data_IF_204597047685
#
_entry.id   IF_204597047685
#
_cell.length_a   1.000
_cell.length_b   1.000
_cell.length_c   1.000
_cell.angle_alpha   90.00
_cell.angle_beta   90.00
_cell.angle_gamma   90.00
#
_symmetry.space_group_name_H-M   'P 1'
#
loop_
_entity.id
_entity.type
_entity.pdbx_description
1 polymer ?
#
# COMPACT_ATOMS: atom_id res chain seq x y z
N UNK A 1 -9.34 6.00 21.48
CA UNK A 1 -9.75 4.66 20.79
C UNK A 1 -11.07 5.39 19.12
N UNK A 2 -10.76 5.51 17.97
CA UNK A 2 -10.82 6.15 17.42
C UNK A 2 -12.19 5.54 16.41
N UNK A 3 -13.37 5.57 16.83
CA UNK A 3 -14.68 4.72 16.11
C UNK A 3 -14.58 5.36 14.40
N UNK A 4 -15.11 4.22 13.74
CA UNK A 4 -15.26 4.83 12.10
C UNK A 4 -16.42 4.41 12.11
N UNK A 5 -17.43 4.68 11.29
CA UNK A 5 -18.73 4.58 10.93
C UNK A 5 -18.79 4.51 9.32
N UNK A 6 -19.09 3.91 8.79
CA UNK A 6 -19.87 4.07 7.24
C UNK A 6 -20.93 3.22 6.80
N UNK A 7 -21.81 4.73 6.11
CA UNK A 7 -23.17 4.16 6.18
C UNK A 7 -23.65 4.50 4.71
N UNK A 8 -23.94 3.52 3.74
CA UNK A 8 -24.55 3.58 2.40
C UNK A 8 -23.54 3.91 1.74
N UNK A 9 -22.25 4.18 2.06
CA UNK A 9 -21.07 4.86 0.82
C UNK A 9 -21.26 3.99 -0.45
N UNK A 10 -21.52 5.12 -1.35
CA UNK A 10 -21.67 4.72 -2.41
C UNK A 10 -20.63 6.01 -3.07
N UNK A 11 -20.18 5.19 -4.45
CA UNK A 11 -19.00 6.57 -5.08
C UNK A 11 -19.20 6.01 -6.52
N UNK A 12 -19.29 7.02 -6.81
CA UNK A 12 -19.48 6.77 -8.83
C UNK A 12 -17.83 7.97 -9.37
N UNK A 13 -17.27 7.35 -10.35
CA UNK A 13 -16.79 8.50 -11.01
C UNK A 13 -17.63 8.26 -12.71
N UNK A 14 -18.24 9.48 -13.41
CA UNK A 14 -19.10 9.02 -14.04
C UNK A 14 -20.61 8.05 -14.64
N UNK A 15 -20.18 7.25 -15.25
CA UNK A 15 -21.03 6.03 -15.49
C UNK A 15 -20.38 5.02 -14.53
N UNK A 16 -19.10 4.49 -14.20
CA UNK A 16 -18.36 3.55 -13.15
C UNK A 16 -19.03 4.09 -11.68
N UNK A 17 -19.54 2.60 -11.09
CA UNK A 17 -19.96 2.72 -9.75
C UNK A 17 -18.70 2.01 -9.33
N UNK A 18 -17.83 2.75 -8.30
CA UNK A 18 -16.65 2.31 -7.75
C UNK A 18 -16.71 1.91 -6.54
N UNK A 19 -17.99 2.50 -5.53
CA UNK A 19 -18.66 1.47 -4.55
C UNK A 19 -19.70 1.48 -4.21
N UNK A 20 -20.72 0.95 -4.08
CA UNK A 20 -22.27 0.86 -4.21
C UNK A 20 -22.45 0.00 -2.36
N UNK A 21 -23.42 1.17 -1.91
CA UNK A 21 -24.06 0.88 -0.47
C UNK A 21 -22.68 -0.01 0.52
N UNK A 22 -21.64 0.76 0.55
CA UNK A 22 -20.75 -0.26 1.53
C UNK A 22 -21.13 0.53 2.83
N UNK A 23 -21.42 -0.70 4.00
CA UNK A 23 -21.51 0.46 5.39
C UNK A 23 -20.65 -1.44 6.06
N UNK A 24 -20.15 -0.14 7.27
CA UNK A 24 -19.13 -1.45 8.27
C UNK A 24 -19.23 -0.02 9.60
N UNK A 25 -18.88 -0.77 10.19
CA UNK A 25 -18.32 0.08 11.82
C UNK A 25 -17.26 -0.81 12.25
N UNK A 26 -16.18 0.06 12.62
CA UNK A 26 -14.57 -0.56 13.11
C UNK A 26 -14.54 0.39 14.55
N UNK A 27 -14.55 -0.18 15.61
CA UNK A 27 -15.10 0.32 17.25
C UNK A 27 -13.77 1.01 17.64
N UNK A 28 -12.78 0.27 17.05
CA UNK A 28 -11.74 1.34 17.57
C UNK A 28 -10.30 0.60 17.24
N UNK A 29 -9.53 0.60 18.02
CA UNK A 29 -7.73 0.36 17.59
C UNK A 29 -7.60 -1.59 16.87
N UNK A 30 -8.77 -1.31 16.18
CA UNK A 30 -8.40 -2.64 15.25
C UNK A 30 -7.81 -2.41 14.39
N UNK A 31 -6.61 -3.92 13.37
CA UNK A 31 -6.10 -3.93 12.81
C UNK A 31 -7.36 -4.60 11.17
N UNK A 32 -7.72 -3.63 10.98
CA UNK A 32 -8.52 -4.60 9.69
C UNK A 32 -7.67 -4.37 8.40
N UNK A 33 -7.84 -5.91 7.53
CA UNK A 33 -7.42 -5.61 6.18
C UNK A 33 -8.39 -5.62 5.20
N UNK A 34 -8.75 -5.19 4.37
CA UNK A 34 -9.63 -5.02 3.47
C UNK A 34 -9.12 -5.80 2.30
N UNK A 35 -9.71 -6.84 1.49
CA UNK A 35 -9.66 -7.31 0.76
C UNK A 35 -10.41 -7.63 -0.75
N UNK A 36 -9.69 -8.40 -1.83
CA UNK A 36 -10.49 -8.27 -3.31
C UNK A 36 -9.67 -7.42 -4.72
N UNK A 37 -9.94 -7.81 -5.54
CA UNK A 37 -9.53 -8.29 -6.85
C UNK A 37 -9.05 -6.86 -6.85
N UNK A 38 -8.28 -6.43 -8.24
CA UNK A 38 -7.90 -5.52 -8.74
C UNK A 38 -9.41 -4.56 -9.04
N UNK A 39 -9.93 -3.65 -9.01
CA UNK A 39 -10.72 -2.60 -9.45
C UNK A 39 -12.01 -2.96 -8.73
N UNK A 40 -11.93 -3.74 -7.47
CA UNK A 40 -13.35 -3.85 -6.36
C UNK A 40 -13.41 -2.72 -5.51
N UNK A 41 -12.94 -1.81 -5.79
CA UNK A 41 -12.97 -0.45 -4.79
C UNK A 41 -12.42 -0.19 -3.57
N UNK A 42 -10.89 -0.79 -3.22
CA UNK A 42 -10.51 -1.04 -1.77
C UNK A 42 -9.88 0.47 -2.27
N UNK A 43 -8.95 1.19 -3.19
CA UNK A 43 -8.59 2.33 -2.76
C UNK A 43 -9.53 3.29 -2.91
N UNK A 44 -10.63 3.12 -3.37
CA UNK A 44 -11.50 4.36 -3.26
C UNK A 44 -11.94 4.68 -2.19
N UNK A 45 -12.41 3.42 -1.28
CA UNK A 45 -12.65 3.38 0.04
C UNK A 45 -12.05 4.06 0.74
N UNK A 46 -10.56 3.56 0.61
CA UNK A 46 -9.47 4.25 1.62
C UNK A 46 -9.91 5.67 1.53
N UNK A 47 -9.67 6.16 0.05
CA UNK A 47 -9.56 7.58 -0.57
C UNK A 47 -10.93 8.07 0.51
N UNK A 48 -12.36 7.98 0.33
CA UNK A 48 -13.02 8.64 0.93
C UNK A 48 -13.19 8.15 2.23
N UNK A 49 -12.59 7.33 3.08
CA UNK A 49 -12.25 7.33 4.60
C UNK A 49 -10.70 8.45 4.83
N UNK A 50 -10.44 8.87 4.07
CA UNK A 50 -9.41 10.02 3.90
C UNK A 50 -9.78 11.31 4.07
N UNK A 51 -11.08 11.60 3.28
CA UNK A 51 -12.33 12.74 2.75
C UNK A 51 -10.90 13.03 1.69
N UNK A 52 -10.06 12.31 0.54
CA UNK A 52 -9.61 13.04 -0.33
C UNK A 52 -10.75 12.75 -1.78
N UNK A 53 -11.67 11.69 -1.24
CA UNK A 53 -13.08 11.59 -2.01
C UNK A 53 -13.71 11.83 -1.61
N UNK A 54 -14.83 12.43 -2.18
CA UNK A 54 -16.25 12.96 -1.63
C UNK A 54 -17.01 12.09 -2.08
N UNK A 55 -17.82 10.76 -0.97
CA UNK A 55 -18.80 10.09 -1.51
C UNK A 55 -20.31 10.78 -2.13
N UNK A 56 -20.42 9.86 -3.53
CA UNK A 56 -22.09 10.03 -4.05
C UNK A 56 -23.03 10.27 -3.16
N UNK A 57 -22.89 9.22 -2.64
CA UNK A 57 -23.94 9.22 -1.14
C UNK A 57 -23.56 8.36 -0.09
N UNK A 58 -24.53 8.38 0.88
CA UNK A 58 -24.01 7.97 2.42
C UNK A 58 -23.12 8.59 2.99
N UNK A 59 -22.91 8.23 4.50
CA UNK A 59 -21.53 8.75 4.96
C UNK A 59 -20.44 8.30 5.08
N UNK A 60 -19.70 8.78 5.71
CA UNK A 60 -17.95 8.51 6.51
C UNK A 60 -17.98 9.34 7.99
N UNK A 61 -17.74 8.87 9.11
CA UNK A 61 -17.77 9.30 10.75
C UNK A 61 -16.66 8.78 11.06
N UNK A 62 -15.94 9.91 11.64
CA UNK A 62 -14.94 9.13 12.45
C UNK A 62 -14.99 9.81 13.51
N UNK A 63 -15.29 9.04 15.33
CA UNK A 63 -15.89 9.56 16.33
C UNK A 63 -17.15 10.74 16.64
N UNK A 64 -17.88 10.11 15.57
CA UNK A 64 -19.56 10.55 15.06
C UNK A 64 -18.86 11.86 14.66
N UNK A 65 -17.53 12.65 14.22
CA UNK A 65 -17.49 13.50 12.94
C UNK A 65 -17.47 13.64 11.94
N UNK A 66 -18.40 13.68 10.76
CA UNK A 66 -18.19 13.74 9.38
C UNK A 66 -16.64 13.74 8.74
N UNK A 67 -16.47 12.93 7.99
CA UNK A 67 -15.49 13.28 6.75
C UNK A 67 -16.20 14.05 5.91
N UNK A 68 -15.58 15.23 5.58
CA UNK A 68 -15.69 16.07 4.56
C UNK A 68 -14.44 16.47 3.70
N UNK A 69 -13.59 16.09 3.87
CA UNK A 69 -11.86 16.51 3.27
C UNK A 69 -11.08 16.02 4.23
N UNK A 70 -9.97 16.51 3.66
CA UNK A 70 -8.81 15.72 4.34
C UNK A 70 -8.97 16.37 6.02
N UNK A 71 -8.26 15.34 6.81
CA UNK A 71 -8.13 15.07 8.45
C UNK A 71 -6.08 15.12 8.72
N UNK A 72 -6.34 15.96 9.82
CA UNK A 72 -4.89 16.03 10.68
C UNK A 72 -4.95 15.00 11.53
N UNK A 73 -5.61 14.24 11.91
CA UNK A 73 -5.84 13.08 12.63
C UNK A 73 -6.02 11.61 11.65
N UNK A 74 -6.25 11.73 10.55
CA UNK A 74 -6.03 10.18 9.71
C UNK A 74 -4.79 10.62 8.57
N UNK A 75 -3.96 9.43 9.21
CA UNK A 75 -2.93 9.59 8.26
C UNK A 75 -2.77 8.84 7.07
N UNK A 76 -2.28 8.64 5.75
CA UNK A 76 -2.68 7.47 4.89
C UNK A 76 -1.05 7.26 3.98
N UNK A 77 -1.03 6.29 3.83
CA UNK A 77 0.42 5.56 3.51
C UNK A 77 0.12 4.96 1.72
N UNK A 78 0.44 5.79 0.53
CA UNK A 78 0.02 5.00 -0.55
C UNK A 78 1.16 4.24 -1.09
N UNK A 79 0.62 3.67 -1.90
CA UNK A 79 1.13 2.22 -2.67
C UNK A 79 2.44 2.85 -3.23
N UNK A 80 2.69 4.12 -4.01
CA UNK A 80 3.82 4.87 -4.05
C UNK A 80 4.37 5.34 -2.73
N UNK A 81 5.39 5.69 -2.63
CA UNK A 81 6.22 5.62 -1.14
C UNK A 81 6.15 7.02 -1.23
N UNK A 82 5.65 7.99 -2.41
CA UNK A 82 5.20 9.60 -2.59
C UNK A 82 6.66 9.89 -1.18
N UNK A 83 8.18 9.77 -1.29
CA UNK A 83 8.91 10.21 -0.30
C UNK A 83 9.54 11.37 -1.51
N UNK A 84 10.44 12.10 -0.95
CA UNK A 84 11.43 13.29 -1.44
C UNK A 84 12.28 12.49 -1.83
N UNK A 85 13.43 11.93 -2.61
CA UNK A 85 14.33 10.58 -2.49
C UNK A 85 15.90 11.90 -2.33
N UNK A 86 15.96 12.81 -2.84
CA UNK A 86 17.03 13.73 -2.47
C UNK A 86 17.06 14.22 -0.81
N UNK A 87 16.23 14.13 -0.36
CA UNK A 87 16.25 14.19 1.12
C UNK A 87 16.47 13.18 1.72
N UNK A 88 16.87 12.65 3.34
CA UNK A 88 17.25 11.95 3.55
C UNK A 88 15.74 11.47 4.59
N UNK A 89 16.00 10.60 5.71
CA UNK A 89 14.62 9.66 5.56
C UNK A 89 14.47 10.37 6.69
N UNK A 90 15.29 11.14 7.99
CA UNK A 90 14.68 11.83 8.78
C UNK A 90 14.16 12.89 8.45
N UNK A 91 14.78 13.91 7.37
CA UNK A 91 13.58 15.10 6.31
C UNK A 91 12.67 14.43 5.95
N UNK A 92 12.55 13.27 5.73
CA UNK A 92 11.17 12.57 5.15
C UNK A 92 10.18 12.72 5.85
N UNK A 93 10.36 11.86 7.32
CA UNK A 93 9.45 11.28 8.63
C UNK A 93 9.13 12.97 9.00
N UNK A 94 9.69 14.03 8.72
CA UNK A 94 9.47 15.21 9.81
C UNK A 94 8.69 15.99 8.73
N UNK A 95 8.61 15.89 7.79
CA UNK A 95 7.44 16.55 6.57
C UNK A 95 6.38 16.29 7.56
N UNK A 96 5.82 14.60 8.37
CA UNK A 96 4.73 14.27 8.34
C UNK A 96 4.07 15.66 9.57
N UNK A 97 4.95 16.87 10.68
CA UNK A 97 4.52 17.16 11.63
C UNK A 97 3.97 18.48 10.40
N UNK A 98 4.13 18.91 8.90
CA UNK A 98 3.94 19.79 8.22
C UNK A 98 2.45 20.52 8.73
N UNK A 99 1.37 19.29 8.87
CA UNK A 99 0.09 19.58 8.89
C UNK A 99 -0.76 20.63 10.81
N UNK A 100 0.58 19.76 11.07
CA UNK A 100 0.28 20.12 12.62
C UNK A 100 0.60 22.02 12.80
N UNK A 101 1.94 22.08 11.95
CA UNK A 101 2.59 23.83 12.35
C UNK A 101 1.57 24.47 11.34
N UNK A 102 1.55 25.75 12.15
CA UNK A 102 1.47 27.28 11.40
C UNK A 102 1.94 27.55 9.95
N UNK A 103 1.39 27.49 8.96
CA UNK A 103 2.38 28.21 7.68
C UNK A 103 3.05 28.99 7.79
N UNK A 104 3.21 29.76 8.97
CA UNK A 104 4.07 30.90 9.56
C UNK A 104 5.43 30.44 9.80
N UNK A 105 5.16 29.10 10.87
CA UNK A 105 6.39 28.48 11.42
C UNK A 105 6.74 27.73 10.33
N UNK A 106 6.27 27.06 9.37
CA UNK A 106 6.70 26.09 8.67
C UNK A 106 7.44 26.83 7.70
N UNK A 107 7.40 27.92 7.53
CA UNK A 107 7.77 29.13 6.07
C UNK A 107 9.14 29.48 6.82
N UNK A 108 9.08 29.70 8.42
CA UNK A 108 10.70 29.82 8.98
C UNK A 108 11.50 29.32 9.73
N UNK A 109 11.29 27.71 8.90
CA UNK A 109 12.13 26.66 9.75
C UNK A 109 12.06 25.95 10.73
N UNK A 110 11.22 27.07 11.62
CA UNK A 110 11.12 26.66 13.16
C UNK A 110 10.76 25.30 13.63
N UNK A 111 10.97 24.24 13.34
CA UNK A 111 10.59 22.79 13.51
C UNK A 111 10.57 22.77 15.13
N UNK A 112 9.36 22.87 16.29
CA UNK A 112 9.87 22.54 17.25
C UNK A 112 10.88 21.07 17.60
N UNK A 113 11.24 20.97 18.75
CA UNK A 113 12.28 20.26 19.08
C UNK A 113 11.37 18.51 19.73
N UNK A 114 10.02 19.18 19.49
CA UNK A 114 9.30 17.64 20.02
C UNK A 114 8.56 16.97 18.62
N UNK A 115 8.33 17.72 18.00
CA UNK A 115 8.49 17.09 16.04
C UNK A 115 9.62 16.46 15.72
N UNK A 116 10.39 16.97 15.87
CA UNK A 116 12.05 16.17 15.24
C UNK A 116 12.32 14.95 16.30
N UNK A 117 11.58 14.97 17.75
CA UNK A 117 11.76 13.35 18.68
C UNK A 117 10.80 12.50 18.07
N UNK A 118 9.60 13.35 17.87
CA UNK A 118 8.91 12.25 17.17
C UNK A 118 9.35 11.80 15.59
N UNK A 119 9.68 12.42 14.97
CA UNK A 119 10.33 12.18 13.86
C UNK A 119 11.49 11.10 13.95
N UNK A 120 12.59 11.34 15.05
CA UNK A 120 13.54 9.87 15.39
C UNK A 120 12.71 9.00 15.93
N UNK A 121 11.48 9.12 16.77
CA UNK A 121 10.78 8.07 17.81
C UNK A 121 9.86 6.95 16.60
N UNK A 122 9.32 7.70 15.69
CA UNK A 122 8.78 7.24 14.37
C UNK A 122 9.85 6.34 13.37
N UNK A 123 10.79 7.07 13.14
CA UNK A 123 12.17 6.23 12.79
C UNK A 123 12.65 5.08 13.19
N UNK A 124 12.52 5.09 14.58
CA UNK A 124 13.19 3.42 15.51
C UNK A 124 11.78 2.80 15.20
N UNK A 125 10.44 3.13 15.40
CA UNK A 125 9.73 2.46 15.31
C UNK A 125 9.65 1.59 14.09
N UNK A 126 10.08 2.45 13.02
CA UNK A 126 10.51 1.09 12.01
C UNK A 126 11.45 0.51 11.38
N UNK A 127 12.99 0.63 12.67
CA UNK A 127 13.69 -0.17 12.36
C UNK A 127 14.57 0.86 11.26
N UNK A 128 14.70 2.24 11.23
CA UNK A 128 15.62 3.10 10.09
C UNK A 128 16.23 3.98 10.90
N UNK A 129 16.31 4.18 12.25
CA UNK A 129 17.08 4.85 13.32
C UNK A 129 18.84 5.16 13.28
N UNK A 130 19.31 4.22 12.59
CA UNK A 130 20.56 4.01 12.20
C UNK A 130 20.85 4.51 10.74
N UNK A 131 19.47 4.62 10.04
CA UNK A 131 20.01 5.24 8.63
C UNK A 131 18.95 6.25 8.53
N UNK A 132 18.71 7.37 9.44
CA UNK A 132 18.43 8.60 9.90
C UNK A 132 19.06 9.42 8.71
N UNK A 133 19.99 9.56 8.42
CA UNK A 133 20.81 10.92 7.48
C UNK A 133 21.08 9.82 6.26
N UNK A 134 20.81 8.47 5.86
CA UNK A 134 20.57 8.54 4.24
C UNK A 134 19.45 8.94 4.04
N UNK A 135 20.43 9.10 2.38
CA UNK A 135 19.04 9.74 1.46
C UNK A 135 18.20 8.74 1.04
N UNK A 136 16.51 9.24 0.68
CA UNK A 136 16.06 8.16 0.58
C UNK A 136 16.06 7.37 -0.98
N UNK A 137 16.94 8.13 -2.00
CA UNK A 137 16.95 7.51 -3.45
C UNK A 137 17.82 6.50 -3.26
N UNK A 138 18.57 6.44 -1.51
CA UNK A 138 19.79 5.45 -1.76
C UNK A 138 19.38 4.57 -1.11
N UNK A 139 17.96 4.49 -0.76
CA UNK A 139 17.40 2.86 -0.04
C UNK A 139 16.98 2.30 -0.78
N UNK A 140 16.66 0.78 -0.52
CA UNK A 140 15.67 -0.21 -1.02
C UNK A 140 14.50 0.08 -0.95
N UNK A 141 13.71 0.00 -1.52
CA UNK A 141 12.09 -0.09 -1.67
C UNK A 141 11.32 -0.50 -0.43
N UNK A 142 11.87 -1.54 0.35
CA UNK A 142 11.14 -1.44 1.32
C UNK A 142 11.73 -0.81 2.84
N UNK A 143 12.91 0.05 2.72
CA UNK A 143 13.54 0.87 3.70
C UNK A 143 12.73 2.48 3.03
N UNK A 144 12.76 2.81 1.97
CA UNK A 144 11.64 3.56 1.29
C UNK A 144 10.17 3.97 2.13
N UNK A 145 9.93 2.64 1.92
CA UNK A 145 8.11 2.16 1.68
C UNK A 145 8.13 2.34 3.86
N UNK A 146 9.39 2.41 4.81
CA UNK A 146 9.36 2.44 5.79
C UNK A 146 9.59 3.70 6.28
N UNK A 147 10.21 4.60 5.41
CA UNK A 147 10.31 5.80 5.39
C UNK A 147 8.58 6.69 5.16
N UNK A 148 7.79 6.13 4.72
CA UNK A 148 6.35 6.47 4.60
C UNK A 148 5.44 6.39 5.35
N UNK A 149 5.92 5.29 5.76
CA UNK A 149 5.32 4.71 7.21
C UNK A 149 6.30 5.58 8.95
N UNK A 150 7.09 5.58 8.78
CA UNK A 150 7.48 7.09 9.77
C UNK A 150 6.66 8.20 9.57
N UNK A 151 6.99 8.51 8.40
CA UNK A 151 6.09 10.44 7.91
C UNK A 151 4.68 10.17 8.79
N UNK A 152 4.12 9.17 8.19
CA UNK A 152 2.58 8.97 8.24
C UNK A 152 2.48 8.99 10.29
N UNK A 153 3.37 8.22 11.01
CA UNK A 153 3.65 8.14 12.94
C UNK A 153 3.71 9.57 12.76
N UNK A 154 4.78 10.17 12.46
CA UNK A 154 5.12 11.76 12.76
C UNK A 154 3.64 12.98 12.46
N UNK A 155 2.51 12.57 11.93
CA UNK A 155 1.39 12.89 11.60
C UNK A 155 0.47 12.85 13.08
N UNK A 156 1.04 11.81 14.29
CA UNK A 156 0.62 11.10 15.32
C UNK A 156 -1.45 11.42 14.94
N UNK A 157 -1.37 10.49 14.06
CA UNK A 157 -2.58 9.71 14.10
C UNK A 157 -3.55 9.42 14.63
N UNK A 158 -4.64 8.82 14.67
CA UNK A 158 -5.68 8.40 15.73
C UNK A 158 -6.18 7.29 14.62
N UNK A 159 -6.20 7.68 13.22
CA UNK A 159 -6.60 6.33 12.24
C UNK A 159 -5.82 6.43 10.85
N UNK A 160 -4.78 4.96 10.67
CA UNK A 160 -3.93 4.73 10.08
C UNK A 160 -4.94 4.10 8.72
N UNK A 161 -4.11 4.56 7.30
CA UNK A 161 -4.96 4.19 6.84
C UNK A 161 -3.95 3.43 5.28
N UNK A 162 -3.93 2.51 4.69
CA UNK A 162 -2.54 2.06 4.01
C UNK A 162 -3.08 1.16 2.30
N UNK A 163 -2.98 2.07 1.32
CA UNK A 163 -3.52 1.70 -0.11
C UNK A 163 -2.35 0.99 -0.10
N UNK A 164 -2.31 -0.44 -0.53
CA UNK A 164 -1.88 -1.48 -0.91
C UNK A 164 0.00 -1.55 -0.24
N UNK A 165 0.62 -1.33 0.86
CA UNK A 165 1.78 -0.61 1.43
C UNK A 165 2.76 -1.36 1.03
N UNK A 166 2.66 -3.12 0.52
CA UNK A 166 3.69 -4.04 0.17
C UNK A 166 3.19 -4.32 -1.33
N UNK A 167 2.73 -3.69 -2.26
CA UNK A 167 2.26 -4.20 -3.21
C UNK A 167 3.73 -4.65 -4.32
N UNK A 168 4.97 -3.62 -4.20
CA UNK A 168 6.10 -3.56 -4.89
C UNK A 168 7.32 -3.82 -4.15
N UNK A 169 7.18 -5.23 -3.19
CA UNK A 169 8.27 -5.64 -2.59
C UNK A 169 8.61 -6.92 -2.48
N UNK A 170 9.75 -7.82 -2.22
CA UNK A 170 10.21 -8.67 -2.04
C UNK A 170 9.28 -9.32 -0.83
N UNK A 171 8.51 -10.72 -0.78
CA UNK A 171 8.18 -11.09 0.61
C UNK A 171 8.43 -10.83 1.66
N UNK A 172 10.15 -10.74 2.03
CA UNK A 172 10.53 -10.89 3.39
C UNK A 172 10.42 -9.43 3.38
N UNK A 173 10.83 -8.22 2.61
CA UNK A 173 10.28 -7.03 3.30
C UNK A 173 8.98 -6.90 3.36
N UNK A 174 8.04 -7.63 2.52
CA UNK A 174 6.70 -7.27 2.89
C UNK A 174 6.27 -7.40 3.65
N UNK A 175 6.68 -8.57 4.48
CA UNK A 175 6.32 -9.38 6.22
C UNK A 175 7.22 -8.30 6.93
N UNK A 176 8.05 -7.86 7.13
CA UNK A 176 8.42 -6.54 7.95
C UNK A 176 8.05 -5.37 7.92
N UNK A 177 7.43 -4.95 6.94
CA UNK A 177 6.16 -3.48 6.39
C UNK A 177 5.39 -3.54 7.38
N UNK A 178 4.49 -4.75 6.86
CA UNK A 178 3.41 -4.96 7.82
C UNK A 178 3.51 -5.59 9.14
N UNK A 179 4.70 -5.79 9.74
CA UNK A 179 5.07 -6.37 11.40
C UNK A 179 5.35 -5.02 11.72
N UNK A 180 5.83 -4.03 11.04
CA UNK A 180 6.03 -2.40 11.46
C UNK A 180 4.92 -1.74 11.70
N UNK A 181 3.83 -1.47 10.41
CA UNK A 181 2.33 -1.35 10.70
C UNK A 181 1.49 -1.94 11.74
N UNK A 182 1.55 -3.54 11.78
CA UNK A 182 0.71 -3.49 13.02
C UNK A 182 1.15 -3.25 14.05
N UNK A 183 2.60 -3.34 14.52
CA UNK A 183 3.44 -3.24 15.94
C UNK A 183 2.95 -1.57 16.18
N UNK A 184 2.81 -0.47 15.32
CA UNK A 184 2.90 1.05 15.56
C UNK A 184 1.38 1.09 15.68
N UNK A 185 0.64 0.17 14.91
CA UNK A 185 -1.04 0.72 15.37
C UNK A 185 -1.20 0.19 16.13
N UNK A 186 -1.18 -1.15 16.88
CA UNK A 186 -1.18 -1.62 18.60
C UNK A 186 -0.61 -0.75 19.43
N UNK A 187 0.73 -0.23 19.22
CA UNK A 187 1.50 -0.02 20.04
C UNK A 187 1.12 1.88 20.16
N UNK A 188 0.68 2.63 19.31
CA UNK A 188 -0.29 4.03 19.26
C UNK A 188 -1.54 3.68 19.77
N UNK A 189 -2.34 3.12 19.91
CA UNK A 189 -3.78 2.04 20.04
C UNK A 189 -4.46 2.64 18.74
N UNK A 190 -4.14 3.20 17.43
CA UNK A 190 -4.57 3.49 16.19
C UNK A 190 -5.54 2.63 15.93
N UNK A 191 -6.61 3.34 14.80
CA UNK A 191 -7.25 2.14 14.14
C UNK A 191 -6.69 2.27 13.04
N UNK A 192 -6.44 1.22 12.61
CA UNK A 192 -5.47 0.62 10.92
C UNK A 192 -6.30 -0.58 10.54
N UNK A 193 -6.59 0.77 8.45
CA UNK A 193 -7.08 -0.11 7.49
C UNK A 193 -6.18 -0.26 6.56
N UNK A 194 -5.91 -1.38 6.18
CA UNK A 194 -4.43 -1.73 5.08
C UNK A 194 -5.17 -2.56 4.02
N UNK A 195 -5.20 -2.32 3.05
CA UNK A 195 -5.66 -2.93 1.89
C UNK A 195 -4.83 -3.55 1.38
N UNK A 196 -4.88 -4.72 0.83
CA UNK A 196 -4.19 -6.06 0.06
C UNK A 196 -4.81 -7.10 -0.76
N UNK A 197 -3.59 -7.25 -1.79
CA UNK A 197 -4.29 -8.36 -2.57
C UNK A 197 -3.87 -10.15 -2.00
N UNK A 198 -2.42 -9.73 -1.44
CA UNK A 198 -2.56 -11.44 -0.49
C UNK A 198 -2.98 -11.73 0.11
N UNK A 199 -3.54 -12.50 0.50
CA UNK A 199 -4.68 -13.68 1.05
C UNK A 199 -3.42 -13.84 2.12
N UNK A 200 -2.13 -14.38 2.05
CA UNK A 200 -1.19 -15.27 2.94
C UNK A 200 -0.93 -13.87 4.49
N UNK A 201 -0.28 -12.49 3.36
CA UNK A 201 -0.42 -11.75 4.34
C UNK A 201 -1.53 -11.40 5.00
N UNK A 202 -2.86 -11.17 4.57
CA UNK A 202 -3.89 -10.90 5.30
C UNK A 202 -4.01 -11.72 6.54
N UNK A 203 -4.02 -12.92 6.25
CA UNK A 203 -4.25 -14.29 7.24
C UNK A 203 -3.04 -13.93 8.85
N UNK A 204 -1.90 -13.62 8.08
CA UNK A 204 -0.97 -13.44 9.15
C UNK A 204 -0.92 -12.51 9.96
N UNK A 205 -1.40 -11.12 9.93
CA UNK A 205 -0.89 -9.93 10.14
C UNK A 205 -3.06 -9.12 10.36
N UNK A 206 -4.00 -9.51 9.85
CA UNK A 206 -5.42 -8.92 10.05
C UNK A 206 -6.09 -9.80 11.19
N UNK A 207 -6.89 -9.10 11.68
CA UNK A 207 -7.65 -8.98 12.77
C UNK A 207 -9.11 -9.12 12.20
N UNK A 208 -9.48 -8.47 11.40
CA UNK A 208 -10.75 -8.64 11.05
C UNK A 208 -10.70 -8.09 9.81
N UNK A 209 -11.39 -8.63 8.39
CA UNK A 209 -11.28 -8.64 7.47
C UNK A 209 -12.76 -8.14 6.62
N UNK A 210 -12.86 -7.35 5.96
CA UNK A 210 -13.80 -6.82 4.83
C UNK A 210 -13.09 -7.10 3.71
N UNK A 211 -14.53 -7.71 2.80
CA UNK A 211 -14.12 -8.41 1.53
C UNK A 211 -15.09 -7.10 0.34
N UNK A 212 -14.70 -7.18 -0.36
CA UNK A 212 -15.09 -6.21 -1.15
C UNK A 212 -14.86 -6.55 -2.76
N UNK A 213 -16.09 -7.17 -3.47
CA UNK A 213 -15.93 -7.46 -4.32
C UNK A 213 -16.99 -6.48 -5.65
N UNK A 214 -16.31 -6.17 -7.05
CA UNK A 214 -17.35 -5.05 -7.62
C UNK A 214 -18.36 -4.54 -7.20
N UNK A 215 -17.12 -3.26 -5.89
CA UNK A 215 -17.75 -2.24 -5.71
C UNK A 215 -18.50 -2.22 -4.22
N UNK A 216 -18.99 -3.79 -3.60
CA UNK A 216 -19.78 -3.84 -2.41
C UNK A 216 -18.86 -5.01 -1.31
N UNK A 217 -19.57 -4.77 -0.31
CA UNK A 217 -18.90 -5.50 0.59
C UNK A 217 -19.58 -6.90 0.80
N UNK A 218 -18.78 -7.66 0.35
CA UNK A 218 -19.49 -8.98 0.61
C UNK A 218 -19.49 -9.55 1.92
N UNK A 219 -17.95 -9.47 1.96
CA UNK A 219 -17.59 -10.01 3.57
C UNK A 219 -17.24 -9.06 4.78
N UNK A 220 -17.55 -9.53 5.83
CA UNK A 220 -17.44 -8.88 7.49
C UNK A 220 -17.01 -9.20 8.35
N UNK A 221 -15.79 -9.66 8.79
CA UNK A 221 -15.47 -10.89 9.78
C UNK A 221 -14.53 -10.96 10.56
N UNK A 222 -14.20 -12.08 11.72
CA UNK A 222 -13.13 -12.14 12.42
C UNK A 222 -12.32 -12.77 11.80
N UNK A 223 -11.05 -13.50 11.93
CA UNK A 223 -10.15 -14.13 11.76
C UNK A 223 -10.88 -15.26 11.68
N UNK A 224 -11.71 -15.60 12.40
CA UNK A 224 -12.13 -17.55 13.29
C UNK A 224 -13.31 -17.40 11.87
N UNK A 225 -13.46 -16.43 10.97
CA UNK A 225 -14.84 -16.68 10.05
C UNK A 225 -14.26 -16.38 8.72
N UNK A 226 -12.86 -16.21 8.65
CA UNK A 226 -12.08 -16.25 7.30
C UNK A 226 -11.39 -17.49 6.40
N UNK A 227 -12.33 -18.42 6.40
CA UNK A 227 -12.18 -19.47 5.68
C UNK A 227 -11.89 -19.38 4.10
N UNK A 228 -11.50 -20.75 3.63
CA UNK A 228 -12.06 -20.71 2.03
C UNK A 228 -13.12 -20.60 1.37
N UNK A 229 -14.02 -20.33 1.63
CA UNK A 229 -15.23 -20.34 1.37
C UNK A 229 -15.64 -19.15 0.89
N UNK A 230 -15.21 -18.35 2.14
CA UNK A 230 -14.84 -16.66 2.32
C UNK A 230 -14.14 -16.06 0.81
N UNK A 231 -13.31 -16.02 1.26
CA UNK A 231 -11.72 -16.11 -0.29
C UNK A 231 -12.31 -16.06 -1.50
N UNK A 232 -13.03 -17.67 -1.79
CA UNK A 232 -14.15 -17.99 -3.31
C UNK A 232 -14.94 -16.83 -3.24
N UNK A 233 -16.37 -15.99 -2.11
CA UNK A 233 -16.52 -15.56 -2.30
C UNK A 233 -15.95 -13.81 -2.55
N UNK A 234 -14.86 -13.38 -2.34
CA UNK A 234 -14.24 -12.15 -2.70
C UNK A 234 -13.31 -12.66 -3.86
N UNK A 235 -12.91 -13.13 -3.91
CA UNK A 235 -11.99 -13.43 -5.26
C UNK A 235 -12.24 -14.12 -6.31
N UNK A 236 -13.44 -14.73 -6.03
CA UNK A 236 -14.44 -16.17 -7.63
C UNK A 236 -13.18 -16.79 -7.93
N UNK A 237 -13.98 -17.37 -8.93
CA UNK A 237 -12.66 -18.53 -9.80
C UNK A 237 -11.73 -18.06 -10.22
N UNK A 238 -10.88 -17.54 -9.30
CA UNK A 238 -9.71 -16.82 -9.66
C UNK A 238 -8.71 -18.19 -9.08
N UNK A 239 -7.77 -18.63 -9.27
CA UNK A 239 -6.85 -19.85 -9.34
C UNK A 239 -5.88 -19.34 -8.20
N UNK A 240 -6.98 -20.06 -6.67
CA UNK A 240 -6.25 -20.17 -5.43
C UNK A 240 -4.61 -20.04 -5.52
N UNK A 241 -3.97 -20.89 -6.45
CA UNK A 241 -2.05 -20.47 -6.15
C UNK A 241 -1.53 -19.42 -6.51
N UNK A 242 -2.55 -18.73 -7.48
CA UNK A 242 -2.56 -17.09 -7.78
C UNK A 242 -2.41 -15.85 -6.24
N UNK A 243 -3.40 -16.53 -5.46
CA UNK A 243 -3.46 -15.51 -4.19
C UNK A 243 -2.48 -16.18 -3.42
N UNK A 244 -2.09 -17.14 -3.36
CA UNK A 244 -1.09 -17.79 -1.65
C UNK A 244 0.63 -17.56 -2.74
N UNK A 245 0.77 -17.28 -3.74
CA UNK A 245 2.38 -16.77 -4.70
C UNK A 245 2.62 -15.77 -3.89
N UNK A 246 4.08 -15.50 -3.75
CA UNK A 246 4.55 -14.45 -3.87
C UNK A 246 4.29 -13.48 -4.81
N UNK A 247 4.21 -12.34 -5.08
CA UNK A 247 4.56 -11.56 -6.09
C UNK A 247 5.81 -11.39 -6.95
N UNK A 248 5.88 -12.27 -8.18
CA UNK A 248 7.37 -12.21 -8.91
C UNK A 248 7.46 -14.04 -9.62
N UNK A 249 6.24 -14.79 -9.31
CA UNK A 249 6.42 -16.07 -9.78
C UNK A 249 5.29 -16.11 -11.11
N UNK A 250 5.59 -15.19 -12.09
CA UNK A 250 4.75 -15.41 -13.10
C UNK A 250 5.03 -16.21 -13.81
N UNK A 251 4.63 -17.08 -14.09
CA UNK A 251 5.17 -18.59 -14.94
C UNK A 251 5.43 -18.25 -16.37
N UNK A 252 6.44 -17.66 -16.79
CA UNK A 252 6.61 -17.45 -17.90
C UNK A 252 7.57 -18.51 -18.70
N UNK A 253 7.08 -19.56 -18.96
CA UNK A 253 7.36 -20.62 -20.07
C UNK A 253 6.45 -21.51 -20.64
N UNK A 254 5.67 -21.11 -21.47
CA UNK A 254 5.11 -22.27 -22.64
C UNK A 254 5.57 -22.36 -23.69
N UNK A 255 7.19 -22.38 -23.77
CA UNK A 255 7.36 -22.68 -24.80
C UNK A 255 6.89 -23.59 -25.93
N UNK A 256 6.15 -23.46 -27.08
CA UNK A 256 5.71 -24.34 -28.18
C UNK A 256 6.51 -25.31 -28.43
N UNK A 257 6.41 -26.26 -28.24
CA UNK A 257 7.24 -27.38 -29.49
C UNK A 257 7.33 -27.74 -30.18
N UNK A 258 7.62 -27.41 -31.55
CA UNK A 258 7.46 -27.95 -32.34
C UNK A 258 9.05 -28.38 -33.16
N UNK A 259 8.76 -29.83 -33.25
CA UNK A 259 9.44 -30.64 -33.96
C UNK A 259 9.23 -30.57 -35.50
N UNK A 260 10.10 -30.22 -36.36
CA UNK A 260 10.19 -31.16 -37.61
C UNK A 260 11.67 -31.02 -38.36
N UNK A 261 12.47 -32.66 -38.30
CA UNK A 261 13.29 -32.29 -38.86
C UNK A 261 13.85 -32.27 -40.44
N UNK A 262 14.76 -32.62 -40.92
CA UNK A 262 15.21 -32.91 -42.60
C UNK A 262 15.66 -31.40 -43.08
N UNK A 263 16.88 -31.13 -43.74
CA UNK A 263 17.74 -32.16 -44.45
C UNK A 263 18.90 -31.10 -45.20
N UNK A 264 20.70 -31.47 -44.50
CA UNK A 264 21.54 -30.98 -45.58
C UNK A 264 21.83 -30.96 -46.78
N UNK A 265 22.03 -30.79 -47.85
CA UNK A 265 23.32 -31.02 -47.90
C UNK A 265 23.86 -29.59 -49.01
N UNK A 266 25.21 -29.16 -48.67
CA UNK A 266 26.90 -29.40 -49.60
C UNK A 266 26.57 -28.26 -50.29
N UNK A 267 28.04 -27.55 -50.29
CA UNK A 267 28.93 -26.45 -51.37
C UNK A 267 29.84 -25.44 -50.58
N UNK A 268 31.12 -25.88 -50.64
CA UNK A 268 32.42 -25.19 -50.11
C UNK A 268 32.80 -24.78 -51.64
N UNK A 269 33.29 -24.03 -52.11
CA UNK A 269 34.46 -22.58 -51.53
C UNK A 269 34.43 -21.92 -52.28
N UNK A 270 35.06 -20.77 -52.72
CA UNK A 270 36.12 -20.12 -52.84
C UNK A 270 36.29 -18.62 -52.91
N UNK A 271 37.29 -17.64 -52.23
CA UNK A 271 38.30 -17.04 -52.72
C UNK A 271 37.53 -15.63 -53.03
N UNK A 272 38.12 -14.56 -52.22
CA UNK A 272 39.61 -13.81 -52.50
C UNK A 272 39.46 -12.62 -51.76
N UNK A 273 40.40 -12.07 -50.67
CA UNK A 273 40.89 -10.98 -50.58
C UNK A 273 41.76 -10.21 -51.36
N UNK A 274 41.81 -9.16 -51.64
CA UNK A 274 42.24 -7.88 -50.53
C UNK A 274 41.86 -6.79 -51.18
N UNK A 275 42.47 -5.62 -50.26
CA UNK A 275 42.99 -4.54 -50.84
C UNK A 275 41.92 -3.31 -50.51
N UNK A 276 42.65 -2.14 -49.67
CA UNK A 276 43.12 -1.28 -49.88
C UNK A 276 42.93 0.55 -49.22
N UNK A 277 43.41 0.99 -48.50
CA UNK A 277 43.56 2.28 -48.89
C UNK A 277 42.82 3.17 -47.56
N UNK A 278 43.38 3.99 -46.61
CA UNK A 278 43.89 4.88 -45.91
C UNK A 278 43.01 6.34 -46.26
N UNK A 279 43.08 6.90 -45.32
CA UNK A 279 43.06 8.76 -45.61
C UNK A 279 41.26 8.97 -45.21
N UNK A 280 41.43 9.47 -44.16
CA UNK A 280 41.58 11.23 -43.31
C UNK A 280 40.85 11.10 -42.13
#
# INVERSE_FOLDING_TARGET
MSRITVDGLTKRFGDTVALDDVSFEIPGDEFVVVLGISGSGKSTLLRCLNGLETPTAGTVQIDGAPVTGPRDDIAMIFQQHNIIGQMTAYSNALTGSLNRNSFVRSLLQFQDTDDKLHALDALETVGLLDEAQQRARQMSGGQQQRVGIARALVQDPSVLLADEPVASLDPGSAQQVMGYLRTAARDRGLAAIISLHQVNLARKFGERFIGLRNGRKVFDGYRDAFDMDVIDEIYGDIDTDELFAPEGSTSGDAAPADGSATTEPTGDPTEATPDGGSRR
#
